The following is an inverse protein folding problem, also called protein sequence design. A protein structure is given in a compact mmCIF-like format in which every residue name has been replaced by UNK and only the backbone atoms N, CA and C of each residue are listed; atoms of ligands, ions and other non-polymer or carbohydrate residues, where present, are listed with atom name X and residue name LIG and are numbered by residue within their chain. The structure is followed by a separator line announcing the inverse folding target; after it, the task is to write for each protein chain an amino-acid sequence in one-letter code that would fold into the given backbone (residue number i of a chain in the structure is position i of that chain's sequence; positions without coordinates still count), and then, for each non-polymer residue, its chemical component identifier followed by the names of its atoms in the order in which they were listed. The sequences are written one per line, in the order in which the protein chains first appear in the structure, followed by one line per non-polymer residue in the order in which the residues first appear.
data_IF_579638564095
#
_entry.id   IF_579638564095
#
_cell.length_a   1.000
_cell.length_b   1.000
_cell.length_c   1.000
_cell.angle_alpha   90.00
_cell.angle_beta   90.00
_cell.angle_gamma   90.00
#
_symmetry.space_group_name_H-M   'P 1'
#
loop_
_entity.id
_entity.type
_entity.pdbx_description
1 polymer ?
#
# COMPACT_ATOMS: atom_id res chain seq x y z
N UNK A 1 42.05 31.50 -72.50
CA UNK A 1 40.62 31.67 -72.47
C UNK A 1 40.37 30.55 -71.88
N UNK A 2 40.29 29.06 -72.35
CA UNK A 2 40.57 27.88 -72.62
C UNK A 2 40.26 26.88 -70.86
N UNK A 3 41.24 27.73 -70.57
CA UNK A 3 41.28 26.81 -68.87
C UNK A 3 40.38 26.95 -68.06
N UNK A 4 39.54 28.55 -67.84
CA UNK A 4 38.92 28.82 -67.00
C UNK A 4 37.16 27.98 -67.17
N UNK A 5 36.98 27.78 -68.23
CA UNK A 5 35.51 27.27 -68.38
C UNK A 5 35.67 25.59 -68.12
N UNK A 6 36.65 24.71 -68.39
CA UNK A 6 36.51 23.77 -68.03
C UNK A 6 36.63 23.09 -66.60
N UNK A 7 37.38 23.94 -65.63
CA UNK A 7 36.75 23.95 -64.41
C UNK A 7 35.49 24.37 -63.92
N UNK A 8 34.43 25.31 -64.35
CA UNK A 8 33.57 25.99 -63.91
C UNK A 8 32.55 24.59 -64.22
N UNK A 9 32.68 24.11 -66.11
CA UNK A 9 31.54 23.40 -66.19
C UNK A 9 31.80 21.88 -65.82
N UNK A 10 33.26 21.20 -65.64
CA UNK A 10 33.04 19.64 -64.42
C UNK A 10 33.10 20.13 -63.07
N UNK A 11 33.40 20.67 -62.51
CA UNK A 11 34.01 20.65 -60.88
C UNK A 11 32.72 21.14 -60.34
N UNK A 12 31.86 22.12 -61.04
CA UNK A 12 30.52 22.46 -60.08
C UNK A 12 29.18 21.81 -60.02
N UNK A 13 28.85 20.56 -60.94
CA UNK A 13 27.86 19.66 -61.21
C UNK A 13 28.78 18.55 -59.92
N UNK A 14 29.76 18.55 -60.24
CA UNK A 14 30.67 16.96 -58.98
C UNK A 14 30.50 17.42 -57.27
N UNK A 15 30.69 19.40 -57.47
CA UNK A 15 30.35 19.82 -55.94
C UNK A 15 29.03 19.49 -55.75
N UNK A 16 28.18 19.69 -56.55
CA UNK A 16 26.54 19.68 -56.47
C UNK A 16 26.26 18.42 -56.12
N UNK A 17 26.38 17.55 -56.39
CA UNK A 17 25.80 15.88 -56.61
C UNK A 17 26.31 15.57 -55.14
N UNK A 18 28.04 16.14 -54.41
CA UNK A 18 28.85 15.76 -53.20
C UNK A 18 28.04 16.17 -52.49
N UNK A 19 27.26 17.55 -52.75
CA UNK A 19 26.70 18.17 -51.52
C UNK A 19 25.16 18.13 -51.16
N UNK A 20 24.39 16.94 -52.58
CA UNK A 20 23.47 16.58 -52.44
C UNK A 20 23.29 15.07 -51.48
N UNK A 21 24.33 14.51 -51.93
CA UNK A 21 24.51 13.10 -51.18
C UNK A 21 24.84 13.67 -49.88
N UNK A 22 25.64 14.43 -49.09
CA UNK A 22 25.84 14.42 -47.97
C UNK A 22 24.89 15.16 -47.15
N UNK A 23 23.94 15.96 -48.09
CA UNK A 23 22.46 16.25 -47.25
C UNK A 23 21.55 15.55 -47.15
N UNK A 24 21.50 14.12 -48.20
CA UNK A 24 20.73 12.80 -48.27
C UNK A 24 21.45 12.24 -47.26
N UNK A 25 22.24 11.90 -46.68
CA UNK A 25 22.75 11.23 -45.42
C UNK A 25 22.61 12.02 -44.36
N UNK A 26 22.86 13.20 -44.21
CA UNK A 26 22.46 13.66 -42.85
C UNK A 26 21.07 13.67 -42.59
N UNK A 27 19.75 13.85 -43.52
CA UNK A 27 18.54 13.77 -43.02
C UNK A 27 18.64 12.35 -43.00
N UNK A 28 18.97 11.42 -43.80
CA UNK A 28 18.91 9.59 -43.28
C UNK A 28 19.37 9.73 -42.10
N UNK A 29 20.92 9.96 -41.68
CA UNK A 29 20.91 9.94 -40.36
C UNK A 29 20.13 10.56 -39.20
N UNK A 30 19.49 11.21 -39.18
CA UNK A 30 18.43 12.51 -38.78
C UNK A 30 17.03 11.18 -38.70
N UNK A 31 16.58 11.13 -39.65
CA UNK A 31 15.30 9.71 -39.65
C UNK A 31 15.37 8.83 -39.12
N UNK A 32 16.90 7.67 -39.20
CA UNK A 32 16.99 6.97 -38.63
C UNK A 32 17.48 7.05 -37.00
N UNK A 33 18.06 8.07 -36.57
CA UNK A 33 18.10 8.40 -35.33
C UNK A 33 16.55 8.78 -34.30
N UNK A 34 15.83 9.10 -35.34
CA UNK A 34 14.31 9.51 -34.58
C UNK A 34 13.43 8.12 -34.94
N UNK A 35 13.62 7.49 -35.71
CA UNK A 35 12.95 6.47 -35.82
C UNK A 35 13.60 5.37 -34.04
N UNK A 36 14.77 5.13 -34.35
CA UNK A 36 15.38 4.13 -33.11
C UNK A 36 14.79 5.05 -31.75
N UNK A 37 15.05 6.46 -31.62
CA UNK A 37 14.26 7.30 -30.20
C UNK A 37 12.60 7.03 -29.90
N UNK A 38 12.00 6.87 -31.14
CA UNK A 38 10.68 6.63 -30.93
C UNK A 38 10.56 5.13 -30.56
N UNK A 39 11.48 3.99 -31.13
CA UNK A 39 11.29 2.86 -30.67
C UNK A 39 11.79 2.71 -29.46
N UNK A 40 12.55 3.24 -28.94
CA UNK A 40 13.04 3.32 -27.48
C UNK A 40 12.32 3.56 -26.45
N UNK A 41 12.03 4.78 -26.89
CA UNK A 41 10.37 5.34 -25.80
C UNK A 41 9.35 4.70 -25.90
N UNK A 42 9.02 3.51 -27.08
CA UNK A 42 7.91 2.43 -26.68
C UNK A 42 8.33 2.08 -26.09
N UNK A 43 9.36 1.03 -25.74
CA UNK A 43 9.80 0.20 -24.70
C UNK A 43 9.89 0.53 -23.55
N UNK A 44 10.32 1.39 -22.97
CA UNK A 44 10.64 2.04 -21.75
C UNK A 44 9.01 2.35 -21.26
N UNK A 45 7.95 2.73 -21.69
CA UNK A 45 6.36 2.94 -21.63
C UNK A 45 5.98 1.65 -21.38
N UNK A 46 6.59 0.26 -21.55
CA UNK A 46 6.10 -1.01 -21.06
C UNK A 46 6.36 -1.99 -19.66
N UNK A 47 7.40 -1.27 -19.42
CA UNK A 47 8.50 -2.06 -18.22
C UNK A 47 7.86 -2.27 -17.04
N UNK A 48 6.59 -1.37 -16.52
CA UNK A 48 6.17 -1.37 -15.29
C UNK A 48 4.29 -1.94 -15.25
N UNK A 49 4.11 -2.89 -16.39
CA UNK A 49 2.76 -3.57 -16.39
C UNK A 49 2.37 -4.34 -15.18
N UNK A 50 3.65 -4.88 -14.88
CA UNK A 50 3.30 -6.15 -13.94
C UNK A 50 4.26 -6.27 -12.92
N UNK A 51 4.15 -4.82 -11.84
CA UNK A 51 4.54 -4.86 -10.24
C UNK A 51 3.77 -5.45 -9.66
N UNK A 52 3.97 -6.37 -8.81
CA UNK A 52 3.49 -7.52 -8.12
C UNK A 52 3.00 -6.14 -7.20
N UNK A 53 1.51 -5.97 -6.77
CA UNK A 53 1.19 -4.93 -5.18
C UNK A 53 1.22 -5.87 -3.73
N UNK A 54 2.33 -6.20 -3.58
CA UNK A 54 2.71 -6.61 -2.19
C UNK A 54 2.02 -5.50 -1.13
N UNK A 55 1.15 -6.07 -0.47
CA UNK A 55 0.21 -5.01 0.55
C UNK A 55 0.34 -6.27 1.86
N UNK A 56 0.67 -5.43 3.72
CA UNK A 56 0.07 -6.06 4.17
C UNK A 56 -1.53 -6.11 4.30
N UNK A 57 -2.12 -6.17 3.40
CA UNK A 57 -3.97 -6.66 3.59
C UNK A 57 -3.97 -7.80 3.23
N UNK A 58 -4.29 -8.75 3.95
CA UNK A 58 -4.49 -10.22 2.76
C UNK A 58 -6.18 -10.45 2.62
N UNK A 59 -6.16 -10.85 1.79
CA UNK A 59 -7.83 -10.86 1.01
C UNK A 59 -8.28 -11.98 2.10
N UNK A 60 -8.12 -13.03 2.29
CA UNK A 60 -8.71 -14.05 2.98
C UNK A 60 -8.94 -13.42 4.23
N UNK A 61 -8.66 -12.48 5.31
CA UNK A 61 -8.90 -12.38 6.45
C UNK A 61 -9.57 -10.64 6.42
N UNK A 62 -9.87 -10.06 5.26
CA UNK A 62 -10.87 -9.06 5.31
C UNK A 62 -11.64 -8.94 6.01
N UNK A 63 -12.44 -9.61 6.73
CA UNK A 63 -13.81 -9.43 7.21
C UNK A 63 -12.91 -8.95 9.24
N UNK A 64 -12.38 -9.99 9.15
CA UNK A 64 -11.31 -10.07 11.03
C UNK A 64 -11.14 -8.94 11.28
N UNK A 65 -10.02 -8.56 9.60
CA UNK A 65 -9.33 -6.85 9.92
C UNK A 65 -9.92 -5.71 10.02
N UNK A 66 -10.78 -5.44 9.95
CA UNK A 66 -12.21 -4.87 10.03
C UNK A 66 -12.72 -4.63 11.11
N UNK A 67 -13.33 -5.75 11.57
CA UNK A 67 -14.43 -5.93 12.54
C UNK A 67 -14.18 -5.00 13.90
N UNK A 68 -12.95 -4.72 14.77
CA UNK A 68 -12.85 -4.01 15.47
C UNK A 68 -13.33 -2.28 15.11
N UNK A 69 -13.52 -2.11 13.85
CA UNK A 69 -13.93 -1.35 13.53
C UNK A 69 -15.33 -0.78 13.68
N UNK A 70 -16.11 -2.02 14.07
CA UNK A 70 -17.80 -1.84 13.91
C UNK A 70 -18.04 -1.82 15.38
N UNK A 71 -16.82 -1.65 15.92
CA UNK A 71 -17.34 -1.40 17.45
C UNK A 71 -16.74 -0.13 18.30
N UNK A 72 -17.54 0.53 18.54
CA UNK A 72 -17.01 1.89 19.34
C UNK A 72 -16.38 1.62 20.75
N UNK A 73 -15.70 2.14 21.23
CA UNK A 73 -15.00 2.15 22.54
C UNK A 73 -15.70 3.28 23.39
N UNK A 74 -16.39 3.20 24.47
CA UNK A 74 -16.93 4.50 25.35
C UNK A 74 -16.38 3.87 26.55
N UNK A 75 -16.53 5.10 27.58
CA UNK A 75 -15.91 5.09 28.76
C UNK A 75 -17.33 4.75 29.61
N UNK A 76 -17.14 4.17 30.65
CA UNK A 76 -18.11 4.12 31.89
C UNK A 76 -18.92 5.06 31.87
N UNK A 77 -18.75 6.18 31.78
CA UNK A 77 -19.32 7.18 32.43
C UNK A 77 -20.58 7.57 31.16
N UNK A 78 -20.02 7.33 29.74
CA UNK A 78 -20.61 8.07 28.12
C UNK A 78 -21.99 6.70 28.07
N UNK A 79 -21.51 5.25 28.22
CA UNK A 79 -21.94 4.20 28.35
C UNK A 79 -23.45 4.36 29.28
N UNK A 80 -23.33 4.79 30.18
CA UNK A 80 -24.24 5.28 31.39
C UNK A 80 -25.07 6.25 31.05
N UNK A 81 -24.95 6.93 30.19
CA UNK A 81 -25.75 8.08 29.29
C UNK A 81 -26.39 7.25 27.95
N UNK A 82 -26.12 6.23 27.94
CA UNK A 82 -26.58 5.82 25.96
C UNK A 82 -27.75 4.69 26.06
N UNK A 83 -28.17 4.20 27.23
CA UNK A 83 -29.07 3.55 27.12
C UNK A 83 -28.23 1.83 27.17
N UNK A 84 -27.21 1.74 26.95
CA UNK A 84 -26.72 0.40 26.00
C UNK A 84 -27.12 -0.97 27.18
N UNK A 85 -27.97 -1.69 26.18
CA UNK A 85 -27.64 -2.97 26.43
C UNK A 85 -25.89 -3.55 27.13
N UNK A 86 -26.55 -4.23 27.89
CA UNK A 86 -25.33 -5.40 27.96
C UNK A 86 -25.29 -6.82 27.52
N UNK A 87 -24.72 -7.02 26.57
CA UNK A 87 -24.41 -8.43 25.31
C UNK A 87 -23.20 -9.18 26.41
N UNK A 88 -22.72 -8.99 26.64
CA UNK A 88 -21.34 -10.26 27.84
C UNK A 88 -20.35 -9.16 28.11
N UNK A 89 -19.55 -10.11 29.07
CA UNK A 89 -18.34 -10.04 29.27
C UNK A 89 -17.37 -10.64 28.29
N UNK A 90 -16.19 -9.98 28.02
CA UNK A 90 -15.17 -10.21 26.51
C UNK A 90 -14.08 -9.97 27.47
N UNK A 91 -13.21 -10.69 27.17
CA UNK A 91 -11.69 -10.34 26.79
C UNK A 91 -10.81 -10.55 25.49
N UNK A 92 -9.55 -9.49 25.63
CA UNK A 92 -8.88 -9.63 23.92
C UNK A 92 -7.25 -9.79 24.89
N UNK A 93 -6.29 -11.08 24.63
CA UNK A 93 -5.13 -11.16 24.99
C UNK A 93 -4.22 -10.71 23.69
N UNK A 94 -2.99 -10.25 24.40
CA UNK A 94 -1.64 -10.25 23.43
C UNK A 94 -0.77 -11.18 23.91
N UNK A 95 -0.15 -12.33 23.22
CA UNK A 95 0.66 -13.13 24.24
C UNK A 95 1.84 -12.92 23.10
N UNK A 96 2.99 -12.84 23.45
CA UNK A 96 4.36 -13.31 22.83
C UNK A 96 5.03 -14.32 23.11
N UNK A 97 5.11 -15.65 21.61
CA UNK A 97 5.29 -17.26 22.16
C UNK A 97 6.78 -17.05 22.16
N UNK A 98 7.36 -16.75 21.08
CA UNK A 98 8.54 -16.79 20.54
C UNK A 98 9.46 -15.31 21.21
N UNK A 99 10.58 -15.69 21.14
CA UNK A 99 11.78 -14.10 21.68
C UNK A 99 12.00 -13.33 20.55
N UNK A 100 11.46 -14.02 19.24
CA UNK A 100 11.41 -12.79 17.54
C UNK A 100 10.08 -12.32 17.13
N UNK A 101 8.66 -12.77 18.27
CA UNK A 101 7.65 -12.41 18.19
C UNK A 101 7.35 -11.27 18.64
N UNK A 102 6.43 -10.16 18.48
CA UNK A 102 6.47 -8.81 18.64
C UNK A 102 5.93 -8.92 20.55
N UNK A 103 6.54 -8.05 21.25
CA UNK A 103 6.11 -7.98 22.68
C UNK A 103 4.65 -7.81 22.63
N UNK A 104 4.28 -8.25 23.50
CA UNK A 104 2.65 -8.29 24.15
C UNK A 104 2.30 -6.73 24.51
N UNK A 105 1.47 -6.41 23.75
CA UNK A 105 0.92 -5.04 23.73
C UNK A 105 -0.11 -4.60 24.04
N UNK A 106 -0.47 -4.20 25.20
CA UNK A 106 -2.28 -3.32 25.44
C UNK A 106 -3.01 -2.97 24.09
N UNK A 107 -2.67 -2.49 23.01
CA UNK A 107 -3.33 -1.98 22.11
C UNK A 107 -3.71 -3.78 21.09
N UNK A 108 -2.86 -4.35 20.60
CA UNK A 108 -3.22 -5.69 20.16
C UNK A 108 -4.03 -6.12 21.30
N UNK A 109 -4.22 -6.69 22.20
CA UNK A 109 -5.13 -6.94 23.35
C UNK A 109 -6.55 -5.77 23.15
N UNK A 110 -6.48 -4.62 23.42
CA UNK A 110 -7.75 -4.39 23.50
C UNK A 110 -8.24 -4.42 21.81
N UNK A 111 -7.73 -4.60 20.71
CA UNK A 111 -7.90 -4.87 19.28
C UNK A 111 -8.66 -6.20 19.66
N UNK A 112 -8.24 -7.00 20.02
CA UNK A 112 -8.79 -8.79 20.14
C UNK A 112 -10.29 -8.84 20.88
N UNK A 113 -10.10 -7.72 21.97
CA UNK A 113 -11.49 -7.16 22.70
C UNK A 113 -12.31 -7.23 22.02
N UNK A 114 -12.27 -6.03 20.90
CA UNK A 114 -13.16 -5.58 19.97
C UNK A 114 -13.58 -6.44 18.87
N UNK A 115 -12.97 -7.39 18.52
CA UNK A 115 -12.94 -8.59 17.60
C UNK A 115 -14.04 -9.25 17.94
N UNK A 116 -13.78 -9.40 19.60
CA UNK A 116 -14.61 -10.23 20.24
C UNK A 116 -15.82 -10.28 20.61
N UNK A 117 -15.94 -8.44 20.88
CA UNK A 117 -17.24 -7.87 21.35
C UNK A 117 -18.02 -7.97 19.71
N UNK A 118 -17.22 -8.00 19.01
CA UNK A 118 -18.42 -8.05 16.97
C UNK A 118 -18.89 -9.33 16.81
N UNK A 119 -18.01 -10.11 17.25
CA UNK A 119 -18.37 -11.46 17.34
C UNK A 119 -19.66 -12.00 17.95
N UNK A 120 -19.90 -11.33 19.17
CA UNK A 120 -21.15 -11.17 19.74
C UNK A 120 -22.00 -9.74 19.33
N UNK A 121 -21.94 -9.06 18.14
CA UNK A 121 -23.01 -8.32 17.44
C UNK A 121 -23.05 -7.52 18.29
N UNK A 122 -21.99 -6.74 19.03
CA UNK A 122 -22.14 -6.02 19.38
C UNK A 122 -21.40 -4.42 19.03
N UNK A 123 -21.92 -3.43 19.40
CA UNK A 123 -21.77 -2.64 18.27
C UNK A 123 -20.76 -1.02 19.67
N UNK A 124 -20.30 -1.68 20.74
CA UNK A 124 -19.67 -0.78 21.93
C UNK A 124 -19.14 -1.42 22.72
N UNK A 125 -18.38 -1.07 23.43
CA UNK A 125 -17.52 -1.90 23.94
C UNK A 125 -16.83 -1.22 24.99
N UNK A 126 -17.14 -1.44 26.16
CA UNK A 126 -15.88 -0.25 27.50
C UNK A 126 -15.27 -1.59 28.31
N UNK A 127 -14.04 -0.80 28.50
CA UNK A 127 -13.05 -1.53 28.57
C UNK A 127 -12.95 -1.31 30.29
N UNK A 128 -12.56 -2.32 31.39
CA UNK A 128 -12.34 -2.31 32.73
C UNK A 128 -10.87 -2.17 33.16
N UNK A 129 -10.36 -3.00 32.81
CA UNK A 129 -8.85 -2.93 32.86
C UNK A 129 -8.20 -4.20 31.89
N UNK A 130 -6.76 -3.50 31.96
CA UNK A 130 -6.02 -4.57 31.17
C UNK A 130 -4.51 -4.79 32.21
N UNK A 131 -4.10 -6.20 32.29
CA UNK A 131 -3.14 -6.23 33.03
C UNK A 131 -2.14 -7.05 32.44
N UNK A 132 -1.07 -6.45 32.67
CA UNK A 132 0.28 -7.15 32.06
C UNK A 132 0.49 -8.22 33.19
N UNK A 133 0.87 -9.25 32.76
CA UNK A 133 1.31 -10.82 33.33
C UNK A 133 2.54 -11.11 32.99
N UNK A 134 3.73 -11.43 33.99
CA UNK A 134 4.94 -12.02 33.93
C UNK A 134 4.48 -13.23 33.05
N UNK A 135 6.34 -13.66 32.33
CA UNK A 135 6.23 -14.80 31.51
C UNK A 135 6.09 -16.02 32.66
N UNK A 136 5.46 -16.78 31.66
CA UNK A 136 5.29 -18.31 31.99
C UNK A 136 5.38 -19.37 30.95
N UNK A 137 4.89 -20.53 31.28
CA UNK A 137 5.12 -21.19 29.81
C UNK A 137 4.68 -21.11 28.62
N UNK A 138 3.48 -19.92 28.81
CA UNK A 138 2.38 -20.18 27.84
C UNK A 138 3.18 -19.16 26.74
N UNK A 139 3.60 -18.31 27.15
CA UNK A 139 3.89 -16.81 26.88
C UNK A 139 4.71 -16.27 27.80
N UNK A 140 5.77 -15.48 26.79
CA UNK A 140 7.25 -14.54 27.48
C UNK A 140 6.53 -13.20 27.93
N UNK A 141 5.90 -12.88 27.16
CA UNK A 141 4.53 -11.71 27.49
C UNK A 141 3.33 -11.93 27.48
N UNK A 142 2.47 -11.49 28.37
CA UNK A 142 1.38 -11.24 28.19
C UNK A 142 0.74 -10.03 28.56
N UNK A 143 -0.19 -9.50 28.00
CA UNK A 143 -0.98 -8.51 28.38
C UNK A 143 -3.07 -8.70 27.74
N UNK A 144 -3.57 -9.11 29.13
CA UNK A 144 -5.07 -9.49 28.91
C UNK A 144 -6.08 -8.34 29.14
N UNK A 145 -6.58 -7.54 28.36
CA UNK A 145 -8.07 -6.79 28.42
C UNK A 145 -9.09 -7.30 29.04
N UNK A 146 -9.61 -6.76 30.04
CA UNK A 146 -11.31 -7.27 30.16
C UNK A 146 -12.31 -6.32 30.08
N UNK A 147 -13.10 -6.80 29.06
CA UNK A 147 -14.39 -5.20 28.78
C UNK A 147 -15.63 -5.90 29.01
N UNK A 148 -16.72 -4.79 28.95
CA UNK A 148 -17.82 -5.34 28.44
C UNK A 148 -18.39 -5.32 27.08
N UNK A 149 -18.99 -5.92 26.47
CA UNK A 149 -19.50 -5.63 25.38
C UNK A 149 -20.82 -4.94 25.34
N UNK A 150 -21.34 -4.25 24.73
CA UNK A 150 -22.35 -3.22 24.53
C UNK A 150 -23.13 -3.12 23.46
N UNK A 151 -24.42 -3.09 23.46
CA UNK A 151 -25.57 -2.25 22.04
C UNK A 151 -25.81 -1.43 22.76
N UNK A 152 -25.90 -0.48 21.82
CA UNK A 152 -25.79 1.34 21.78
C UNK A 152 -27.36 1.27 20.73
N UNK A 153 -28.55 1.47 21.45
CA UNK A 153 -29.23 2.19 20.10
C UNK A 153 -28.98 3.37 19.38
N UNK A 154 -28.91 3.27 18.17
CA UNK A 154 -28.10 4.45 17.09
C UNK A 154 -29.16 5.32 17.05
N UNK A 155 -29.13 6.66 17.62
CA UNK A 155 -30.51 7.15 17.45
C UNK A 155 -30.59 7.33 15.57
N UNK A 156 -31.61 7.30 14.73
CA UNK A 156 -31.87 6.90 13.67
C UNK A 156 -32.18 7.92 12.35
#
# INVERSE_FOLDING_TARGET
MARFALVTVILFPIIFLSMLLSLFFIYYKEFIMLRFTLLFTTLLLGACSQYPFSSNVDKQNFSTYFKPSSVTIYSKEEATKLDAQWLGAITGSSCQIEINDRPASKADARTKARINAANLDANGIVFQTCVTFEADSSCLSNVICYARAISVEQEK
#
